data_IF_064436617144
#
_entry.id   IF_064436617144
#
_cell.length_a   1.000
_cell.length_b   1.000
_cell.length_c   1.000
_cell.angle_alpha   90.00
_cell.angle_beta   90.00
_cell.angle_gamma   90.00
#
_symmetry.space_group_name_H-M   'P 1'
#
loop_
_entity.id
_entity.type
_entity.pdbx_description
1 polymer ?
#
# COMPACT_ATOMS: atom_id res chain seq x y z
N UNK A 1 -39.44 29.78 -45.76
CA UNK A 1 -40.20 28.67 -45.11
C UNK A 1 -40.03 28.71 -43.92
N UNK A 2 -40.56 29.07 -42.75
CA UNK A 2 -40.29 29.91 -41.49
C UNK A 2 -39.42 28.22 -40.49
N UNK A 3 -38.65 28.72 -39.56
CA UNK A 3 -37.85 28.60 -38.52
C UNK A 3 -38.68 27.34 -37.67
N UNK A 4 -38.12 26.62 -37.01
CA UNK A 4 -37.97 26.33 -35.60
C UNK A 4 -36.88 25.02 -34.77
N UNK A 5 -35.80 26.27 -34.29
CA UNK A 5 -34.70 25.33 -33.45
C UNK A 5 -35.00 25.42 -31.94
N UNK A 6 -35.10 24.89 -31.76
CA UNK A 6 -35.82 24.16 -30.30
C UNK A 6 -34.64 23.99 -29.19
N UNK A 7 -33.86 25.38 -28.65
CA UNK A 7 -33.36 25.04 -27.40
C UNK A 7 -33.88 24.60 -26.42
N UNK A 8 -32.89 23.85 -25.47
CA UNK A 8 -33.30 23.44 -24.30
C UNK A 8 -32.69 24.43 -23.47
N UNK A 9 -34.02 24.99 -22.89
CA UNK A 9 -33.28 26.30 -21.73
C UNK A 9 -33.01 25.64 -20.43
N UNK A 10 -31.49 26.03 -20.12
CA UNK A 10 -30.86 25.41 -19.12
C UNK A 10 -31.07 26.29 -18.16
N UNK A 11 -31.64 26.03 -17.22
CA UNK A 11 -31.86 26.44 -15.65
C UNK A 11 -30.81 26.52 -15.01
N UNK A 12 -29.75 27.14 -15.29
CA UNK A 12 -28.64 27.54 -14.37
C UNK A 12 -29.16 27.71 -12.70
N UNK A 13 -29.39 26.99 -12.13
CA UNK A 13 -29.73 27.51 -10.67
C UNK A 13 -28.24 27.34 -9.96
N UNK A 14 -27.56 28.37 -9.92
CA UNK A 14 -26.37 28.78 -9.48
C UNK A 14 -26.62 27.74 -7.87
N UNK A 15 -26.13 27.31 -7.41
CA UNK A 15 -25.53 26.22 -6.02
C UNK A 15 -24.38 27.17 -5.12
N UNK A 16 -24.96 28.23 -4.49
CA UNK A 16 -24.30 29.09 -3.90
C UNK A 16 -24.08 27.86 -3.23
N UNK A 17 -22.62 26.93 -3.25
CA UNK A 17 -22.03 25.68 -2.03
C UNK A 17 -21.34 26.52 -0.95
N UNK A 18 -21.90 26.41 0.19
CA UNK A 18 -21.46 26.87 1.16
C UNK A 18 -19.81 26.25 1.52
N UNK A 19 -18.81 27.18 1.85
CA UNK A 19 -17.49 26.88 1.96
C UNK A 19 -17.55 25.48 2.75
N UNK A 20 -16.22 24.89 1.81
CA UNK A 20 -16.61 23.25 2.47
C UNK A 20 -15.79 23.64 3.96
N UNK A 21 -16.60 23.57 5.44
CA UNK A 21 -15.56 22.95 6.40
C UNK A 21 -14.46 21.78 6.07
N UNK A 22 -13.08 22.88 5.93
CA UNK A 22 -11.86 21.23 6.15
C UNK A 22 -11.77 21.76 7.30
N UNK A 23 -12.35 20.24 8.19
CA UNK A 23 -11.65 19.77 9.08
C UNK A 23 -10.23 19.66 9.29
N UNK A 24 -9.79 19.80 10.50
CA UNK A 24 -8.45 19.93 10.44
C UNK A 24 -7.79 18.01 10.40
N UNK A 25 -6.91 17.46 9.69
CA UNK A 25 -7.00 16.80 9.50
C UNK A 25 -6.27 15.99 10.98
N UNK A 26 -7.03 14.33 11.61
CA UNK A 26 -6.63 14.01 12.96
C UNK A 26 -5.45 13.12 12.52
N UNK A 27 -3.94 13.34 13.36
CA UNK A 27 -3.19 12.03 13.58
C UNK A 27 -2.89 11.91 14.64
N UNK A 28 -2.46 10.50 14.71
CA UNK A 28 -1.91 9.65 16.34
C UNK A 28 -0.40 9.34 16.40
N UNK A 29 0.08 9.48 15.07
CA UNK A 29 1.59 8.87 15.05
C UNK A 29 3.01 10.10 16.18
N UNK A 30 2.54 11.42 15.86
CA UNK A 30 3.39 11.52 17.05
C UNK A 30 3.58 11.93 18.35
N UNK A 31 2.25 11.71 18.70
CA UNK A 31 1.85 11.20 20.48
C UNK A 31 1.38 10.31 20.62
N UNK A 32 1.13 9.48 19.68
CA UNK A 32 0.27 7.88 20.39
C UNK A 32 -1.09 8.53 21.26
N UNK A 33 -2.15 9.90 20.64
CA UNK A 33 -2.97 10.40 20.87
C UNK A 33 -3.38 11.25 19.73
N UNK A 34 -4.72 11.18 20.02
CA UNK A 34 -5.25 11.79 18.45
C UNK A 34 -5.08 13.33 18.74
N UNK A 35 -4.45 13.87 17.62
CA UNK A 35 -4.38 15.47 17.93
C UNK A 35 -4.15 16.13 16.17
N UNK A 36 -4.59 17.32 15.89
CA UNK A 36 -4.52 18.06 14.54
C UNK A 36 -3.20 17.95 14.15
N UNK A 37 -2.78 17.60 12.63
CA UNK A 37 -1.83 17.58 11.76
C UNK A 37 -1.07 18.65 11.75
N UNK A 38 -1.58 19.93 12.59
CA UNK A 38 -0.91 21.50 12.16
C UNK A 38 -0.32 21.40 13.51
N UNK A 39 -0.79 20.96 14.83
CA UNK A 39 -0.67 20.66 15.96
C UNK A 39 0.82 19.92 16.36
N UNK A 40 1.03 19.21 15.68
CA UNK A 40 2.37 17.47 15.82
C UNK A 40 3.59 18.81 15.75
N UNK A 41 4.33 18.51 16.62
CA UNK A 41 5.48 19.10 16.52
C UNK A 41 7.04 18.09 15.76
N UNK A 42 6.55 18.31 14.57
CA UNK A 42 7.49 17.66 13.47
C UNK A 42 7.11 17.74 11.87
N UNK A 43 7.65 16.83 10.75
CA UNK A 43 6.60 16.96 9.66
C UNK A 43 6.07 15.72 9.49
N UNK A 44 4.63 15.51 9.28
CA UNK A 44 3.82 14.64 9.55
C UNK A 44 2.89 14.67 7.97
N UNK A 45 3.11 13.87 7.63
CA UNK A 45 2.20 13.61 6.39
C UNK A 45 0.82 12.31 6.52
N UNK A 46 -0.12 12.36 6.00
CA UNK A 46 -1.71 11.94 6.53
C UNK A 46 -1.95 11.61 4.94
N UNK A 47 -2.08 10.45 4.57
CA UNK A 47 -2.51 9.90 3.20
C UNK A 47 -3.67 8.89 3.49
N UNK A 48 -4.68 9.51 3.20
CA UNK A 48 -6.18 9.14 3.58
C UNK A 48 -6.80 8.12 2.38
N UNK A 49 -8.13 7.30 2.85
CA UNK A 49 -8.57 6.37 1.41
C UNK A 49 -8.59 6.76 0.12
N UNK A 50 -9.61 7.73 0.46
CA UNK A 50 -9.70 8.62 -0.75
C UNK A 50 -8.72 9.22 -1.35
N UNK A 51 -7.47 9.62 -1.01
CA UNK A 51 -6.34 9.98 -1.50
C UNK A 51 -5.80 8.59 -2.18
N UNK A 52 -5.80 7.42 -1.83
CA UNK A 52 -5.08 5.87 -2.13
C UNK A 52 -5.90 5.71 -3.03
N UNK A 53 -7.53 5.93 -3.13
CA UNK A 53 -8.49 5.23 -4.31
C UNK A 53 -8.45 6.56 -5.14
N UNK A 54 -8.45 7.89 -4.87
CA UNK A 54 -8.06 8.88 -6.10
C UNK A 54 -6.79 8.77 -7.45
N UNK A 55 -5.60 8.40 -6.49
CA UNK A 55 -4.65 8.04 -7.01
C UNK A 55 -4.11 6.75 -7.50
N UNK A 56 -5.23 5.68 -7.34
CA UNK A 56 -5.26 3.91 -7.78
C UNK A 56 -3.80 3.69 -7.28
N UNK A 57 -3.39 3.96 -6.07
CA UNK A 57 -2.35 3.38 -5.29
C UNK A 57 -2.67 1.55 -5.41
N UNK A 58 -1.46 1.04 -5.27
CA UNK A 58 -1.56 -0.68 -5.51
C UNK A 58 -0.78 -1.20 -4.92
N UNK A 59 0.25 -0.29 -4.22
CA UNK A 59 0.85 -0.67 -3.37
C UNK A 59 1.78 0.00 -2.10
N UNK A 60 2.59 -0.42 -1.72
CA UNK A 60 3.09 0.84 -0.87
C UNK A 60 3.88 2.15 -1.03
N UNK A 61 4.79 1.77 -2.27
CA UNK A 61 5.34 2.61 -3.10
C UNK A 61 4.81 3.13 -3.94
N UNK A 62 3.41 3.45 -4.26
CA UNK A 62 2.36 4.28 -5.19
C UNK A 62 2.07 4.53 -4.18
N UNK A 63 1.56 4.60 -2.77
CA UNK A 63 0.74 5.09 -1.28
C UNK A 63 1.51 7.06 -1.00
N UNK A 64 3.48 6.57 -1.28
CA UNK A 64 4.19 6.95 -0.80
C UNK A 64 4.94 7.98 -1.72
N UNK A 65 4.50 7.82 -3.16
CA UNK A 65 5.05 8.30 -4.48
C UNK A 65 5.12 10.01 -4.30
N UNK A 66 3.70 10.34 -3.86
CA UNK A 66 3.98 11.62 -3.77
C UNK A 66 3.92 12.68 -2.42
N UNK A 67 5.40 11.54 -1.52
CA UNK A 67 5.58 12.28 -0.15
C UNK A 67 7.20 12.59 -0.24
N UNK A 68 7.17 14.06 -0.04
CA UNK A 68 8.33 14.43 -0.04
C UNK A 68 9.61 13.59 0.96
N UNK A 69 10.73 13.49 0.00
CA UNK A 69 11.43 12.42 1.21
C UNK A 69 11.10 10.90 1.43
N UNK A 70 10.20 10.72 1.02
CA UNK A 70 9.65 9.58 1.62
C UNK A 70 9.83 8.44 0.09
N UNK A 71 10.25 7.08 0.29
CA UNK A 71 10.29 5.94 -0.43
C UNK A 71 9.65 5.01 0.31
N UNK A 72 9.59 3.65 -0.76
CA UNK A 72 9.45 2.62 -0.46
C UNK A 72 9.99 1.47 -1.36
N UNK A 73 11.48 1.82 -1.22
CA UNK A 73 12.77 0.59 -1.57
C UNK A 73 12.07 -0.69 -2.03
N UNK A 74 12.27 -1.29 -3.25
CA UNK A 74 11.68 -2.39 -3.93
C UNK A 74 12.94 -2.88 -3.97
N UNK A 75 12.69 -4.83 -4.03
CA UNK A 75 13.38 -5.14 -4.43
C UNK A 75 12.56 -6.01 -5.66
N UNK A 76 13.19 -5.42 -7.73
CA UNK A 76 12.75 -5.59 -8.40
C UNK A 76 12.85 -6.92 -8.99
N UNK A 77 13.90 -7.83 -8.22
CA UNK A 77 13.84 -9.39 -8.74
C UNK A 77 12.98 -10.32 -7.37
N UNK A 78 12.95 -10.09 -6.74
CA UNK A 78 12.59 -11.53 -5.58
C UNK A 78 11.74 -11.05 -4.70
N UNK A 79 12.16 -10.20 -4.02
CA UNK A 79 11.70 -9.80 -2.46
C UNK A 79 10.53 -8.63 -1.89
N UNK A 80 10.21 -7.87 -2.97
CA UNK A 80 8.96 -7.39 -3.12
C UNK A 80 9.81 -5.57 -2.34
N UNK A 81 8.79 -5.26 -1.32
CA UNK A 81 9.15 -3.59 -0.58
C UNK A 81 9.73 -4.43 0.54
N UNK A 82 10.96 -3.63 0.53
CA UNK A 82 11.96 -3.72 2.10
C UNK A 82 11.85 -2.48 2.99
N UNK A 83 10.56 -2.49 3.23
CA UNK A 83 9.92 -1.37 3.67
C UNK A 83 10.22 0.21 3.43
N UNK A 84 10.28 1.41 4.30
CA UNK A 84 10.38 2.52 3.70
C UNK A 84 11.76 3.14 3.87
N UNK A 85 12.03 4.49 3.08
CA UNK A 85 13.20 5.07 3.52
C UNK A 85 13.13 6.49 3.55
N UNK A 86 13.07 7.24 4.75
CA UNK A 86 12.65 9.37 4.79
C UNK A 86 14.26 9.62 4.88
N UNK A 87 14.08 10.50 3.99
CA UNK A 87 15.31 11.38 4.09
C UNK A 87 16.92 10.64 3.41
N UNK A 88 16.50 9.62 3.07
CA UNK A 88 17.57 8.50 2.66
C UNK A 88 18.16 7.27 3.51
N UNK A 89 17.41 7.58 4.56
CA UNK A 89 17.84 6.33 5.96
C UNK A 89 17.19 5.29 5.59
N UNK A 90 17.01 4.23 5.54
CA UNK A 90 16.40 3.02 4.97
C UNK A 90 16.41 1.72 5.74
N UNK A 91 15.66 0.68 5.79
CA UNK A 91 15.83 -0.72 7.08
C UNK A 91 14.98 -0.35 8.34
N UNK A 92 15.56 -1.08 9.00
CA UNK A 92 15.22 -0.70 10.65
C UNK A 92 15.47 0.17 11.24
N UNK A 93 15.80 1.25 10.87
CA UNK A 93 15.63 2.90 11.18
C UNK A 93 14.67 3.89 10.98
N UNK A 94 13.45 3.07 9.67
CA UNK A 94 12.07 3.49 9.91
C UNK A 94 11.51 2.68 10.64
N UNK A 95 10.54 2.96 11.71
CA UNK A 95 9.37 2.34 12.64
C UNK A 95 8.24 2.33 11.88
N UNK A 96 7.89 1.10 11.91
CA UNK A 96 6.73 0.33 10.94
C UNK A 96 5.87 -0.02 12.10
N UNK A 97 4.64 0.58 11.87
CA UNK A 97 3.19 -0.10 12.61
C UNK A 97 2.13 -0.37 12.28
N UNK A 98 1.09 -1.42 12.24
CA UNK A 98 0.20 -1.41 12.15
C UNK A 98 -1.11 -1.76 13.34
N UNK A 99 -2.09 -0.74 12.98
CA UNK A 99 -2.99 -0.37 14.15
C UNK A 99 -2.55 0.03 15.24
N UNK A 100 -1.01 0.19 15.59
CA UNK A 100 -0.44 0.21 17.11
C UNK A 100 0.17 -0.67 17.27
N UNK A 101 0.83 -1.75 16.29
CA UNK A 101 1.43 -2.80 16.31
C UNK A 101 2.76 -2.63 16.05
N UNK A 102 3.68 -2.60 16.60
CA UNK A 102 4.86 -2.90 15.90
C UNK A 102 5.11 -4.03 14.55
N UNK A 103 5.76 -3.81 13.45
CA UNK A 103 5.90 -4.69 11.94
C UNK A 103 7.29 -5.17 12.53
N UNK A 104 7.45 -6.52 12.02
CA UNK A 104 8.81 -7.23 12.72
C UNK A 104 10.23 -6.66 11.83
N UNK A 105 11.12 -6.66 12.54
CA UNK A 105 12.35 -6.09 11.48
C UNK A 105 13.10 -6.71 10.21
N UNK A 106 13.18 -6.27 9.51
CA UNK A 106 13.43 -7.11 8.50
C UNK A 106 14.87 -7.60 8.01
N UNK A 107 15.26 -8.56 7.69
CA UNK A 107 16.44 -9.36 7.66
C UNK A 107 16.45 -10.39 6.75
N UNK A 108 18.06 -10.17 6.35
CA UNK A 108 18.40 -10.72 4.66
C UNK A 108 19.53 -11.63 5.48
N UNK A 109 19.75 -12.55 4.83
CA UNK A 109 20.91 -13.77 4.94
C UNK A 109 21.51 -13.39 3.37
N UNK A 110 22.60 -12.86 2.69
CA UNK A 110 23.21 -12.68 1.61
C UNK A 110 21.94 -12.35 0.94
N UNK A 111 22.39 -12.81 -1.00
CA UNK A 111 21.32 -12.34 -1.79
C UNK A 111 20.04 -13.83 -1.66
N UNK A 112 20.15 -14.15 -0.83
CA UNK A 112 19.26 -15.37 -1.43
C UNK A 112 18.03 -15.46 -0.17
N UNK A 113 18.06 -14.66 0.92
CA UNK A 113 17.09 -14.93 2.33
C UNK A 113 16.63 -13.73 2.22
N UNK A 114 15.74 -12.76 2.01
CA UNK A 114 15.37 -11.30 2.85
C UNK A 114 13.67 -11.66 3.31
N UNK A 115 13.50 -11.22 4.55
CA UNK A 115 12.02 -11.20 5.27
C UNK A 115 11.89 -9.45 5.34
N UNK A 116 11.44 -9.43 4.10
CA UNK A 116 10.65 -7.98 3.56
C UNK A 116 9.58 -7.47 4.87
N UNK A 117 9.54 -6.54 4.52
CA UNK A 117 8.78 -5.30 5.51
C UNK A 117 7.60 -4.61 5.13
N UNK A 118 7.31 -5.07 3.81
CA UNK A 118 5.94 -5.11 2.89
C UNK A 118 4.91 -5.85 3.58
N UNK A 119 4.34 -5.02 4.97
CA UNK A 119 3.85 -6.52 5.77
C UNK A 119 2.04 -5.90 5.58
N UNK A 120 1.38 -5.54 4.70
CA UNK A 120 0.20 -5.27 4.57
C UNK A 120 -0.38 -4.73 3.25
N UNK A 121 -1.56 -5.41 2.90
CA UNK A 121 -2.21 -5.22 1.21
C UNK A 121 -2.54 -3.67 1.62
N UNK A 122 -2.22 -2.92 0.31
CA UNK A 122 -2.88 -1.77 0.26
C UNK A 122 -4.74 -1.31 0.51
N UNK A 123 -5.41 -2.29 -0.47
CA UNK A 123 -6.88 -2.38 -0.23
C UNK A 123 -7.55 -2.89 1.28
N UNK A 124 -6.56 -3.20 2.46
CA UNK A 124 -6.97 -3.20 3.82
C UNK A 124 -7.01 -2.06 4.81
N UNK A 125 -6.31 -1.16 3.92
CA UNK A 125 -5.46 0.26 5.15
C UNK A 125 -6.74 1.34 4.42
N UNK A 126 -6.73 2.22 6.04
CA UNK A 126 -7.68 3.53 5.98
C UNK A 126 -7.24 4.03 5.50
N UNK A 127 -5.86 4.63 6.16
CA UNK A 127 -4.84 5.72 5.88
C UNK A 127 -3.60 5.50 6.61
N UNK A 128 -2.48 5.74 5.94
CA UNK A 128 -0.98 6.10 6.52
C UNK A 128 -0.62 7.48 7.03
N UNK A 129 -0.24 7.09 8.15
CA UNK A 129 0.83 8.25 8.60
C UNK A 129 2.14 8.30 8.91
N UNK A 130 2.70 9.29 8.20
CA UNK A 130 4.31 9.14 8.09
C UNK A 130 4.52 10.38 8.79
N UNK A 131 5.42 10.06 9.76
CA UNK A 131 6.41 11.05 10.88
C UNK A 131 7.79 10.97 10.20
N UNK A 132 8.03 12.04 9.57
CA UNK A 132 9.78 12.40 9.58
C UNK A 132 10.60 13.23 10.59
N UNK A 133 11.58 12.65 10.54
CA UNK A 133 12.36 12.71 12.09
C UNK A 133 12.38 11.97 13.13
N UNK A 134 13.65 12.02 14.51
CA UNK A 134 13.74 11.11 15.15
C UNK A 134 12.30 10.90 15.98
N UNK A 135 11.74 10.08 16.35
CA UNK A 135 10.95 9.58 17.25
C UNK A 135 11.05 8.82 18.20
N UNK A 136 12.39 8.26 18.44
CA UNK A 136 12.79 7.36 19.54
C UNK A 136 12.52 7.36 20.24
N UNK A 137 12.04 8.51 21.23
CA UNK A 137 11.07 9.06 22.50
C UNK A 137 9.92 7.92 22.57
N UNK A 138 9.44 7.79 21.89
CA UNK A 138 8.06 6.83 21.33
C UNK A 138 7.41 5.91 20.93
N UNK A 139 8.93 5.79 19.86
CA UNK A 139 8.95 4.17 19.30
C UNK A 139 10.06 2.95 19.47
N UNK A 140 11.03 3.66 20.15
CA UNK A 140 12.13 2.39 20.39
C UNK A 140 13.19 3.17 19.40
N UNK A 141 14.34 2.36 19.37
CA UNK A 141 15.38 2.58 18.43
C UNK A 141 15.46 2.39 16.54
N UNK A 142 14.40 1.96 16.93
CA UNK A 142 14.55 1.68 15.16
C UNK A 142 13.98 2.82 14.80
N UNK A 143 13.00 3.97 15.56
CA UNK A 143 12.32 5.14 14.89
C UNK A 143 13.45 6.35 14.52
N UNK A 144 14.58 6.19 14.32
CA UNK A 144 15.66 7.11 13.86
C UNK A 144 15.59 8.10 12.81
N UNK A 145 15.17 7.68 11.72
CA UNK A 145 14.25 8.53 10.53
C UNK A 145 13.10 8.63 10.43
N UNK A 146 12.24 7.88 11.46
CA UNK A 146 11.00 8.46 11.50
C UNK A 146 10.47 7.24 11.47
N UNK A 147 8.83 7.25 11.69
CA UNK A 147 7.79 6.35 11.70
C UNK A 147 6.61 6.32 10.86
N UNK A 148 5.83 4.77 10.32
CA UNK A 148 5.29 4.81 9.19
C UNK A 148 4.14 4.26 10.10
N UNK A 149 3.23 5.19 10.74
CA UNK A 149 1.76 4.41 10.70
C UNK A 149 0.87 4.31 9.95
N UNK A 150 0.45 2.35 9.54
CA UNK A 150 -0.98 2.28 8.96
C UNK A 150 -2.07 1.87 9.78
N UNK A 151 -3.06 2.10 9.66
CA UNK A 151 -4.58 1.81 10.22
C UNK A 151 -5.22 1.24 9.04
N UNK A 152 -5.19 0.09 9.23
CA UNK A 152 -6.77 -0.87 8.90
C UNK A 152 -7.97 -0.49 8.50
N UNK A 153 -8.30 -0.71 7.36
CA UNK A 153 -9.74 -0.44 7.39
C UNK A 153 -10.48 -0.91 8.69
N UNK A 154 -12.06 -0.15 9.65
CA UNK A 154 -12.45 -0.03 10.13
C UNK A 154 -13.82 -0.83 9.60
N UNK A 155 -14.88 -1.41 10.48
CA UNK A 155 -15.74 -2.08 10.34
C UNK A 155 -16.63 -0.57 10.34
N UNK A 156 -16.92 0.01 10.62
CA UNK A 156 -17.74 1.31 10.90
C UNK A 156 -17.15 2.17 9.47
N UNK A 157 -15.87 1.96 9.01
CA UNK A 157 -15.30 2.80 7.60
C UNK A 157 -16.19 2.80 6.57
N UNK A 158 -16.14 0.78 6.66
CA UNK A 158 -16.55 0.20 5.35
C UNK A 158 -18.33 0.31 5.29
N UNK A 159 -18.69 0.78 6.77
CA UNK A 159 -20.23 1.03 6.52
C UNK A 159 -20.66 2.65 6.66
N UNK A 160 -19.68 3.37 6.26
CA UNK A 160 -20.12 4.59 6.77
C UNK A 160 -20.83 5.31 4.87
N UNK A 161 -20.61 4.31 4.22
CA UNK A 161 -21.21 4.54 2.61
C UNK A 161 -22.59 3.69 2.77
N UNK A 162 -22.73 2.67 3.55
CA UNK A 162 -24.30 2.20 3.71
C UNK A 162 -25.19 2.92 4.66
N UNK A 163 -26.84 2.79 4.13
CA UNK A 163 -27.24 2.24 5.19
C UNK A 163 -27.47 1.03 5.98
N UNK A 164 -27.45 1.07 6.53
CA UNK A 164 -27.46 -0.16 7.64
C UNK A 164 -25.88 -0.71 9.11
N UNK A 165 -26.10 -2.31 8.89
CA UNK A 165 -25.38 -3.02 9.88
C UNK A 165 -24.39 -3.60 8.90
N UNK A 166 -24.25 -3.43 7.48
CA UNK A 166 -23.54 -4.16 6.47
C UNK A 166 -22.86 -3.64 5.59
N UNK A 167 -21.49 -3.59 5.50
CA UNK A 167 -20.68 -2.80 4.62
C UNK A 167 -20.13 -3.46 3.18
N UNK A 168 -20.31 -3.33 2.34
CA UNK A 168 -19.59 -4.16 1.09
C UNK A 168 -18.89 -3.33 0.55
N UNK A 169 -17.55 -3.44 -0.12
CA UNK A 169 -16.46 -3.52 -1.09
C UNK A 169 -16.15 -3.84 -1.63
N UNK A 170 -16.02 -3.74 -2.74
CA UNK A 170 -15.40 -4.51 -4.07
C UNK A 170 -14.24 -3.45 -5.35
N UNK A 171 -13.17 -3.82 -5.45
CA UNK A 171 -12.27 -3.14 -6.02
C UNK A 171 -11.67 -3.74 -7.17
N UNK A 172 -11.35 -3.30 -8.11
CA UNK A 172 -10.15 -3.88 -9.65
C UNK A 172 -8.95 -3.11 -10.12
N UNK A 173 -8.12 -3.18 -9.77
CA UNK A 173 -6.81 -2.24 -10.15
C UNK A 173 -6.07 -3.44 -11.58
N UNK A 174 -5.46 -2.06 -12.29
CA UNK A 174 -4.91 -3.14 -13.43
C UNK A 174 -3.53 -1.92 -13.35
N UNK A 175 -2.44 -2.39 -13.61
CA UNK A 175 -1.14 -1.94 -13.94
C UNK A 175 -0.65 -2.00 -15.19
N UNK A 176 0.03 -1.27 -15.95
CA UNK A 176 0.20 -1.39 -17.25
C UNK A 176 2.04 -1.61 -17.06
N UNK A 177 2.44 -1.24 -16.02
CA UNK A 177 3.65 -1.41 -15.90
C UNK A 177 4.27 -2.64 -15.26
N UNK A 178 3.52 -4.08 -14.98
CA UNK A 178 4.05 -5.30 -15.08
C UNK A 178 2.98 -6.24 -15.20
N UNK A 179 1.67 -5.21 -16.16
CA UNK A 179 1.01 -6.08 -16.63
C UNK A 179 -0.70 -6.74 -16.06
N UNK A 180 -0.33 -5.82 -14.33
CA UNK A 180 -0.49 -6.99 -13.08
C UNK A 180 -2.40 -6.43 -12.82
N UNK A 181 -2.88 -7.19 -12.10
CA UNK A 181 -4.26 -7.16 -12.15
C UNK A 181 -4.64 -7.62 -10.86
N UNK A 182 -5.34 -6.83 -9.81
CA UNK A 182 -5.99 -7.46 -8.81
C UNK A 182 -7.63 -7.35 -8.52
N UNK A 183 -7.95 -7.81 -7.39
CA UNK A 183 -9.38 -7.53 -7.20
C UNK A 183 -9.43 -7.79 -5.75
N UNK A 184 -10.04 -7.02 -4.85
CA UNK A 184 -10.11 -6.93 -3.82
C UNK A 184 -11.80 -6.50 -3.36
N UNK A 185 -12.21 -7.31 -2.17
CA UNK A 185 -13.73 -7.89 -1.71
C UNK A 185 -13.01 -7.47 -0.36
N UNK A 186 -14.45 -6.99 0.10
CA UNK A 186 -14.58 -6.88 1.53
C UNK A 186 -15.86 -6.45 2.23
N UNK A 187 -16.31 -7.20 3.10
CA UNK A 187 -17.37 -7.07 3.89
C UNK A 187 -17.37 -7.15 5.34
N UNK A 188 -18.37 -5.71 6.14
CA UNK A 188 -18.76 -5.59 7.76
C UNK A 188 -19.71 -5.45 8.00
N UNK A 189 -20.08 -5.94 9.03
CA UNK A 189 -21.06 -6.36 9.61
C UNK A 189 -20.90 -5.83 11.04
N UNK A 190 -22.31 -5.89 12.08
CA UNK A 190 -22.32 -5.05 13.04
C UNK A 190 -23.32 -5.43 13.75
N UNK A 191 -23.18 -5.65 14.68
CA UNK A 191 -24.57 -6.68 16.06
C UNK A 191 -24.90 -5.66 17.24
N UNK A 192 -25.11 -4.61 17.33
CA UNK A 192 -24.83 -4.14 18.85
C UNK A 192 -23.86 -3.90 19.13
N UNK A 193 -22.52 -4.15 20.18
CA UNK A 193 -21.58 -3.90 20.38
C UNK A 193 -20.68 -4.60 19.62
N UNK A 194 -21.20 -5.54 18.91
CA UNK A 194 -20.13 -6.14 18.18
C UNK A 194 -19.84 -6.10 16.95
N UNK A 195 -18.77 -6.20 15.79
CA UNK A 195 -18.55 -5.51 14.53
C UNK A 195 -17.38 -6.59 14.29
N UNK A 196 -17.44 -6.88 12.96
CA UNK A 196 -16.44 -7.67 12.17
C UNK A 196 -16.21 -7.02 10.56
N UNK A 197 -15.11 -7.35 10.34
CA UNK A 197 -14.86 -7.07 8.85
C UNK A 197 -13.93 -7.92 8.21
N UNK A 198 -13.86 -8.54 7.14
CA UNK A 198 -13.63 -9.54 6.24
C UNK A 198 -12.92 -9.07 4.94
N UNK A 199 -12.07 -9.37 4.64
CA UNK A 199 -11.58 -9.31 3.36
C UNK A 199 -10.54 -10.32 2.69
N UNK A 200 -10.56 -10.24 1.41
CA UNK A 200 -9.84 -10.90 0.92
C UNK A 200 -9.25 -10.33 -0.45
N UNK A 201 -8.07 -10.23 -0.77
CA UNK A 201 -7.64 -9.43 -2.59
C UNK A 201 -6.83 -10.66 -2.89
N UNK A 202 -6.65 -10.52 -4.24
CA UNK A 202 -6.19 -11.59 -4.73
C UNK A 202 -5.51 -10.33 -6.31
N UNK A 203 -3.88 -10.62 -5.79
CA UNK A 203 -3.30 -9.89 -7.67
C UNK A 203 -2.29 -10.99 -7.96
N UNK A 204 -2.39 -10.84 -9.56
CA UNK A 204 -1.91 -11.26 -10.47
C UNK A 204 -0.91 -10.41 -11.39
N UNK A 205 0.02 -10.76 -11.78
CA UNK A 205 1.30 -10.03 -12.60
C UNK A 205 2.54 -10.30 -12.89
N UNK A 206 3.07 -9.78 -14.00
CA UNK A 206 4.43 -10.85 -14.62
C UNK A 206 5.16 -9.55 -14.09
N UNK A 207 6.71 -9.88 -14.49
CA UNK A 207 7.90 -8.92 -14.96
C UNK A 207 7.79 -7.60 -15.29
N UNK A 208 8.53 -6.46 -14.87
CA UNK A 208 8.12 -5.34 -14.63
C UNK A 208 9.21 -5.16 -16.64
N UNK A 209 7.96 -4.38 -17.56
CA UNK A 209 8.82 -4.04 -18.66
C UNK A 209 10.48 -3.14 -18.57
N UNK A 210 11.18 -3.48 -19.20
CA UNK A 210 12.32 -2.83 -19.53
C UNK A 210 12.94 -2.02 -20.69
N UNK A 211 13.59 -1.16 -20.36
CA UNK A 211 13.77 -0.80 -22.48
C UNK A 211 15.30 -0.71 -22.45
N UNK A 212 15.77 -1.84 -22.63
CA UNK A 212 17.69 -2.28 -22.55
C UNK A 212 17.99 -1.55 -23.55
N UNK A 213 19.06 -1.03 -23.69
CA UNK A 213 19.71 -0.27 -25.05
C UNK A 213 20.49 -1.31 -26.14
N UNK A 214 20.15 -1.40 -26.92
CA UNK A 214 20.22 -2.19 -28.28
C UNK A 214 21.44 -3.05 -28.01
N UNK A 215 21.23 -4.46 -27.73
CA UNK A 215 22.70 -5.57 -27.00
C UNK A 215 22.51 -5.67 -25.39
N UNK A 216 21.32 -4.68 -24.79
CA UNK A 216 21.16 -5.22 -23.51
C UNK A 216 20.42 -6.12 -23.28
N UNK A 217 20.47 -6.97 -21.86
CA UNK A 217 19.65 -7.90 -21.27
C UNK A 217 17.83 -7.67 -21.38
N UNK A 218 17.13 -8.23 -21.95
CA UNK A 218 15.97 -7.93 -21.57
C UNK A 218 15.13 -8.37 -20.09
N UNK A 219 14.36 -8.08 -19.65
CA UNK A 219 13.58 -8.10 -18.33
C UNK A 219 13.91 -10.19 -18.19
N UNK A 220 14.21 -10.46 -16.51
CA UNK A 220 13.92 -11.27 -16.09
C UNK A 220 12.08 -11.98 -16.35
N UNK A 221 11.97 -13.01 -16.98
CA UNK A 221 10.42 -13.32 -16.91
C UNK A 221 10.11 -13.46 -15.48
N UNK A 222 8.84 -13.31 -15.13
CA UNK A 222 8.93 -13.60 -13.71
C UNK A 222 7.01 -13.21 -13.28
N UNK A 223 6.47 -14.44 -12.85
CA UNK A 223 4.85 -14.59 -12.63
C UNK A 223 4.84 -13.91 -11.30
N UNK A 224 3.85 -13.32 -10.70
CA UNK A 224 3.28 -13.34 -9.45
C UNK A 224 2.13 -13.52 -9.10
N UNK A 225 1.82 -14.27 -8.46
CA UNK A 225 0.61 -14.65 -7.81
C UNK A 225 0.59 -14.18 -6.20
N UNK A 226 -0.79 -13.51 -6.17
CA UNK A 226 -0.41 -12.87 -4.27
C UNK A 226 -2.01 -12.87 -4.11
N UNK A 227 -2.02 -13.60 -2.71
CA UNK A 227 -3.70 -13.50 -2.11
C UNK A 227 -3.21 -12.65 -1.19
N UNK A 228 -3.99 -12.44 -0.64
CA UNK A 228 -4.13 -11.58 0.87
C UNK A 228 -5.57 -11.51 1.60
N UNK A 229 -5.64 -12.03 2.97
CA UNK A 229 -6.84 -12.15 3.80
C UNK A 229 -6.16 -11.42 5.08
N UNK A 230 -7.64 -10.52 5.00
CA UNK A 230 -8.08 -9.84 7.06
C UNK A 230 -8.82 -10.61 7.50
N UNK A 231 -8.93 -10.77 8.54
CA UNK A 231 -9.96 -10.77 9.36
C UNK A 231 -9.98 -9.83 10.74
N UNK A 232 -10.83 -8.95 10.83
CA UNK A 232 -10.84 -7.96 12.08
C UNK A 232 -12.18 -8.40 12.98
N UNK A 233 -11.97 -8.21 14.75
CA UNK A 233 -13.19 -8.24 15.35
C UNK A 233 -13.26 -6.81 15.59
N UNK A 234 -14.71 -5.86 16.30
CA UNK A 234 -14.08 -5.18 17.17
C UNK A 234 -15.29 -5.65 18.47
N UNK A 235 -14.53 -4.99 19.53
CA UNK A 235 -16.02 -4.84 20.08
C UNK A 235 -15.85 -3.83 21.33
N UNK A 236 -17.07 -3.81 21.28
CA UNK A 236 -17.49 -1.85 22.26
C UNK A 236 -17.87 -2.31 23.10
N UNK A 237 -17.41 -2.03 24.46
CA UNK A 237 -17.81 -2.04 25.75
C UNK A 237 -18.18 -1.35 26.06
N UNK A 238 -18.18 0.01 26.01
CA UNK A 238 -19.07 0.93 26.63
C UNK A 238 -18.80 1.46 27.85
N UNK A 239 -18.83 0.48 28.80
CA UNK A 239 -17.82 0.76 30.46
C UNK A 239 -16.54 0.20 30.24
N UNK A 240 -15.75 -0.77 29.32
CA UNK A 240 -14.43 -1.02 29.34
C UNK A 240 -13.90 -0.64 28.25
N UNK A 241 -14.36 0.22 26.95
CA UNK A 241 -13.38 0.40 26.49
C UNK A 241 -14.09 -0.41 24.62
N UNK A 242 -13.01 0.09 23.68
CA UNK A 242 -13.23 -0.59 22.65
C UNK A 242 -11.89 -1.85 22.44
N UNK A 243 -12.24 -2.86 22.02
CA UNK A 243 -11.49 -3.98 21.87
C UNK A 243 -10.77 -4.11 20.06
N UNK A 244 -9.95 -4.78 19.50
CA UNK A 244 -9.95 -4.81 18.28
C UNK A 244 -8.79 -6.10 18.25
N UNK A 245 -9.47 -7.17 17.63
CA UNK A 245 -8.67 -8.32 16.95
C UNK A 245 -8.58 -8.52 15.52
N UNK A 246 -7.13 -8.57 15.28
CA UNK A 246 -6.80 -8.40 13.14
C UNK A 246 -5.99 -9.54 13.60
N UNK A 247 -6.19 -10.31 12.15
CA UNK A 247 -5.55 -11.23 11.75
C UNK A 247 -5.34 -11.03 10.11
N UNK A 248 -4.47 -11.23 10.11
CA UNK A 248 -3.93 -11.24 8.43
C UNK A 248 -3.17 -11.92 7.80
N UNK A 249 -3.50 -12.30 6.95
CA UNK A 249 -2.03 -13.46 6.02
C UNK A 249 -2.12 -12.71 4.19
N UNK A 250 -1.06 -13.08 4.24
CA UNK A 250 -0.44 -12.88 2.87
C UNK A 250 0.29 -14.15 2.27
N UNK A 251 0.10 -14.54 1.50
CA UNK A 251 0.63 -15.69 0.43
C UNK A 251 1.04 -15.12 -0.76
N UNK A 252 2.27 -15.30 -0.96
CA UNK A 252 2.87 -14.97 -2.77
C UNK A 252 3.57 -15.92 -3.23
N UNK A 253 3.63 -16.01 -4.18
CA UNK A 253 4.60 -16.60 -5.26
C UNK A 253 4.70 -16.31 -6.11
N UNK A 254 5.78 -16.05 -6.47
CA UNK A 254 7.00 -15.78 -7.83
C UNK A 254 7.44 -16.75 -8.48
N UNK A 255 7.14 -17.03 -9.59
CA UNK A 255 8.08 -18.27 -10.62
C UNK A 255 8.87 -16.57 -11.47
N UNK A 256 10.65 -17.23 -11.40
CA UNK A 256 10.88 -16.50 -12.42
C UNK A 256 11.90 -16.95 -12.54
N UNK A 257 12.52 -16.59 -13.82
CA UNK A 257 13.67 -17.06 -14.77
C UNK A 257 14.57 -15.93 -14.74
N UNK A 258 16.37 -16.22 -14.43
CA UNK A 258 17.14 -15.29 -14.36
C UNK A 258 18.49 -15.57 -15.93
N UNK A 259 17.91 -14.64 -16.40
CA UNK A 259 18.70 -14.73 -17.83
C UNK A 259 20.03 -13.93 -17.81
N UNK A 260 21.51 -14.65 -17.67
CA UNK A 260 22.48 -14.13 -17.49
C UNK A 260 23.45 -13.76 -18.98
N UNK A 261 24.28 -12.97 -19.20
CA UNK A 261 24.99 -13.24 -20.17
C UNK A 261 26.34 -13.86 -19.40
N UNK A 262 26.40 -14.86 -20.12
CA UNK A 262 27.83 -16.10 -19.52
C UNK A 262 29.16 -15.28 -19.77
N UNK A 263 29.35 -14.07 -20.64
CA UNK A 263 30.34 -13.56 -21.09
C UNK A 263 30.44 -11.91 -20.76
N UNK A 264 31.97 -11.72 -19.84
CA UNK A 264 31.60 -10.41 -18.90
C UNK A 264 31.66 -9.57 -20.12
N UNK A 265 31.51 -8.21 -19.83
CA UNK A 265 31.80 -6.94 -20.80
C UNK A 265 32.84 -7.01 -21.04
N UNK A 266 32.80 -6.59 -23.05
CA UNK A 266 34.05 -6.50 -23.70
C UNK A 266 33.98 -7.77 -24.61
N UNK A 267 33.65 -9.15 -24.72
CA UNK A 267 33.24 -9.87 -25.53
C UNK A 267 32.12 -9.29 -27.04
N UNK A 268 32.52 -9.92 -27.94
CA UNK A 268 32.05 -9.32 -29.18
C UNK A 268 30.35 -10.23 -29.20
N UNK A 269 29.62 -9.49 -29.85
CA UNK A 269 27.87 -9.63 -29.40
C UNK A 269 27.91 -11.44 -29.58
N UNK A 270 27.40 -12.48 -28.77
CA UNK A 270 27.07 -13.83 -28.48
C UNK A 270 26.17 -13.96 -30.17
N UNK A 271 26.14 -15.22 -30.42
CA UNK A 271 25.20 -15.96 -31.40
C UNK A 271 24.35 -15.96 -30.67
N UNK A 272 22.74 -15.88 -31.29
CA UNK A 272 21.80 -15.97 -30.33
C UNK A 272 21.30 -17.11 -29.40
N UNK A 273 22.36 -17.76 -29.37
CA UNK A 273 21.95 -18.93 -28.26
C UNK A 273 23.02 -18.77 -26.81
N UNK A 274 23.32 -17.85 -26.33
CA UNK A 274 24.40 -18.10 -24.86
C UNK A 274 24.16 -17.48 -23.94
N UNK A 275 22.78 -17.89 -24.04
CA UNK A 275 21.82 -17.59 -22.40
C UNK A 275 21.83 -18.59 -21.68
N UNK A 276 22.40 -18.63 -20.46
CA UNK A 276 22.52 -19.26 -19.09
C UNK A 276 20.93 -18.87 -18.49
N UNK A 277 19.92 -19.76 -18.14
CA UNK A 277 18.32 -19.78 -17.61
C UNK A 277 18.74 -20.29 -16.65
N UNK A 278 18.24 -19.76 -15.23
CA UNK A 278 18.45 -20.26 -13.84
C UNK A 278 16.67 -19.84 -13.25
N UNK A 279 16.11 -20.89 -13.37
CA UNK A 279 14.99 -21.05 -12.86
C UNK A 279 14.27 -21.00 -11.48
N UNK A 280 14.02 -20.08 -10.77
CA UNK A 280 13.60 -20.34 -9.19
C UNK A 280 12.36 -19.77 -9.38
N UNK A 281 11.74 -20.46 -8.12
CA UNK A 281 10.40 -20.71 -7.14
C UNK A 281 10.53 -19.91 -5.62
N UNK A 282 10.12 -18.68 -5.37
CA UNK A 282 9.90 -18.05 -4.33
C UNK A 282 8.64 -18.27 -3.73
N UNK A 283 8.26 -18.85 -2.31
CA UNK A 283 6.91 -18.80 -1.86
C UNK A 283 7.23 -18.33 -0.48
N UNK A 284 6.54 -17.23 -0.19
CA UNK A 284 6.87 -16.38 1.51
C UNK A 284 5.43 -16.56 1.72
#
# INVERSE_FOLDING_TARGET
MLIHLLLPLALAAALDTPPEKRFDAVVSVASRSAQPAREVAGTVSLIERERMDQTLVQDLADAVRYEPGVSAPEDASRFGIQGFSIRGLSGNRVGMEIDGVPVADGFAIGSFSNASRGAIETAFLSRMEILRGPASTLYGSDALAGVVSMRTLSPEELMASAQGDIGLRAETHALSRDGSMAVAGLSAWRGGAFEVLAGIVRRQGNERENLPRDGGLQSNPADRDERSEMLKFGYDGSSIGRYSLMLDRTDEQVDSEIDSLVHGPGSTPPPPQCWATTGSRAND
#
